data_IF_533525095150
#
_entry.id   IF_533525095150
#
_cell.length_a   1.000
_cell.length_b   1.000
_cell.length_c   1.000
_cell.angle_alpha   90.00
_cell.angle_beta   90.00
_cell.angle_gamma   90.00
#
_symmetry.space_group_name_H-M   'P 1'
#
loop_
_entity.id
_entity.type
_entity.pdbx_description
1 polymer ?
#
# COMPACT_ATOMS: atom_id res chain seq x y z
N UNK A 1 21.53 -7.29 -35.59
CA UNK A 1 20.74 -6.32 -35.94
C UNK A 1 20.07 -5.49 -34.53
N UNK A 2 20.69 -4.87 -33.87
CA UNK A 2 20.79 -3.92 -32.55
C UNK A 2 19.41 -3.22 -32.88
N UNK A 3 18.06 -3.72 -31.55
CA UNK A 3 16.93 -2.37 -32.06
C UNK A 3 17.49 -2.09 -30.75
N UNK A 4 17.28 -0.64 -31.37
CA UNK A 4 17.52 0.39 -30.11
C UNK A 4 16.14 0.20 -29.49
N UNK A 5 15.85 0.70 -27.91
CA UNK A 5 15.03 0.63 -26.99
C UNK A 5 14.58 1.48 -27.25
N UNK A 6 13.87 2.96 -27.58
CA UNK A 6 13.41 4.14 -27.48
C UNK A 6 12.63 3.94 -26.07
N UNK A 7 13.26 5.34 -25.50
CA UNK A 7 12.34 4.90 -24.44
C UNK A 7 11.52 6.18 -24.66
N UNK A 8 10.34 5.82 -24.36
CA UNK A 8 9.12 6.72 -24.77
C UNK A 8 8.80 7.58 -23.50
N UNK A 9 9.26 8.88 -23.59
CA UNK A 9 8.69 10.11 -22.98
C UNK A 9 7.77 10.44 -22.70
N UNK A 10 6.95 10.81 -21.58
CA UNK A 10 5.37 11.37 -21.34
C UNK A 10 5.76 12.75 -20.95
N UNK A 11 5.39 13.72 -21.30
CA UNK A 11 5.66 15.18 -20.55
C UNK A 11 4.40 15.58 -20.33
N UNK A 12 3.86 15.96 -18.97
CA UNK A 12 3.00 16.32 -18.49
C UNK A 12 3.09 17.87 -17.90
N UNK A 13 2.08 18.76 -18.30
CA UNK A 13 1.79 19.80 -17.73
C UNK A 13 1.48 20.49 -16.53
N UNK A 14 2.11 20.70 -15.18
CA UNK A 14 1.22 20.91 -14.09
C UNK A 14 1.71 22.66 -14.02
N UNK A 15 0.08 23.13 -14.49
CA UNK A 15 -0.72 24.43 -14.32
C UNK A 15 -1.04 25.16 -13.02
N UNK A 16 -0.23 25.95 -12.53
CA UNK A 16 -0.77 26.62 -11.25
C UNK A 16 -1.11 27.94 -12.07
N UNK A 17 -2.43 28.05 -11.85
CA UNK A 17 -3.14 29.18 -12.66
C UNK A 17 -2.52 30.94 -12.13
N UNK A 18 -2.55 30.98 -10.81
CA UNK A 18 -1.76 32.15 -9.96
C UNK A 18 -3.02 32.13 -9.08
N UNK A 19 -2.85 33.13 -7.74
CA UNK A 19 -3.52 33.05 -6.93
C UNK A 19 -3.16 34.13 -6.03
N UNK A 20 -4.40 34.40 -5.00
CA UNK A 20 -4.37 35.87 -4.28
C UNK A 20 -4.46 35.02 -2.96
N UNK A 21 -3.21 35.78 -2.18
CA UNK A 21 -3.45 35.54 -0.86
C UNK A 21 -4.00 36.49 0.19
N UNK A 22 -5.16 36.48 0.90
CA UNK A 22 -5.99 37.62 1.48
C UNK A 22 -5.70 38.01 3.11
N UNK A 23 -4.86 37.01 3.57
CA UNK A 23 -4.61 36.84 4.93
C UNK A 23 -3.08 36.34 4.70
N UNK A 24 -2.34 37.84 5.10
CA UNK A 24 -1.19 37.75 5.32
C UNK A 24 -0.54 39.15 6.40
N UNK A 25 0.33 39.23 6.92
CA UNK A 25 0.77 40.64 7.34
C UNK A 25 2.26 40.51 7.88
N UNK A 26 3.14 41.25 8.00
CA UNK A 26 4.86 41.30 7.93
C UNK A 26 4.84 40.70 9.61
N UNK A 27 6.32 40.36 9.33
CA UNK A 27 7.36 39.91 10.30
C UNK A 27 7.30 38.09 10.36
N UNK A 28 7.93 37.84 11.63
CA UNK A 28 8.02 36.36 11.81
C UNK A 28 6.68 35.96 12.74
N UNK A 29 6.80 34.45 12.41
CA UNK A 29 6.17 33.32 12.95
C UNK A 29 6.13 33.82 14.54
N UNK A 30 6.82 33.86 15.28
CA UNK A 30 6.91 34.41 16.68
C UNK A 30 5.73 35.70 17.02
N UNK A 31 6.10 36.44 16.22
CA UNK A 31 6.13 37.63 16.03
C UNK A 31 3.96 37.67 16.04
N UNK A 32 3.71 36.58 15.63
CA UNK A 32 2.22 36.53 15.44
C UNK A 32 1.36 34.70 16.11
N UNK A 33 2.15 34.48 17.05
CA UNK A 33 1.95 33.39 17.99
C UNK A 33 1.04 33.65 18.68
N UNK A 34 -0.47 33.03 18.53
CA UNK A 34 -1.75 33.21 19.37
C UNK A 34 -2.78 34.65 19.26
N UNK A 35 -2.48 35.10 18.13
CA UNK A 35 -2.65 36.23 17.10
C UNK A 35 -4.01 35.71 15.77
N UNK A 36 -4.72 36.27 16.32
CA UNK A 36 -6.01 35.67 14.94
C UNK A 36 -5.43 36.81 13.40
N UNK A 37 -5.03 36.25 12.68
CA UNK A 37 -4.56 36.92 11.34
C UNK A 37 -6.24 37.57 10.50
N UNK A 38 -6.30 38.70 9.92
CA UNK A 38 -7.68 39.17 9.10
C UNK A 38 -7.08 39.11 8.29
N UNK A 39 -8.15 39.16 6.80
CA UNK A 39 -7.54 39.71 5.36
C UNK A 39 -7.40 41.12 5.22
N UNK A 40 -6.39 41.17 4.31
CA UNK A 40 -5.68 42.70 4.03
C UNK A 40 -5.69 43.11 2.83
N UNK A 41 -5.53 44.32 2.19
CA UNK A 41 -6.07 45.06 1.45
C UNK A 41 -4.20 46.01 0.98
N UNK A 42 -3.60 45.79 0.14
CA UNK A 42 -3.69 44.85 -1.20
C UNK A 42 -3.21 43.22 -0.72
N UNK A 43 -3.98 42.43 -1.63
CA UNK A 43 -3.89 41.15 -1.22
C UNK A 43 -2.20 40.52 -2.07
N UNK A 44 -1.58 39.55 -1.42
CA UNK A 44 -0.72 39.11 -2.52
C UNK A 44 -0.93 38.24 -3.49
N UNK A 45 -0.83 39.10 -4.51
CA UNK A 45 -0.96 38.09 -5.89
C UNK A 45 0.53 37.07 -6.41
N UNK A 46 0.46 36.11 -6.26
CA UNK A 46 0.97 35.01 -6.74
C UNK A 46 1.06 34.87 -8.40
N UNK A 47 1.71 35.29 -9.09
CA UNK A 47 1.89 34.67 -10.21
C UNK A 47 1.48 33.74 -11.12
N UNK A 48 0.81 33.19 -12.34
CA UNK A 48 0.50 32.00 -12.96
C UNK A 48 2.19 31.56 -12.66
N UNK A 49 2.06 29.73 -12.60
CA UNK A 49 3.40 29.16 -13.14
C UNK A 49 3.10 27.63 -13.96
N UNK A 50 4.09 27.54 -14.68
CA UNK A 50 4.22 26.23 -15.48
C UNK A 50 5.38 25.00 -14.94
N UNK A 51 5.04 24.50 -14.50
CA UNK A 51 6.11 23.79 -14.98
C UNK A 51 5.57 21.93 -16.02
N UNK A 52 6.81 21.74 -16.65
CA UNK A 52 7.11 20.55 -17.25
C UNK A 52 7.72 19.65 -16.23
N UNK A 53 7.09 18.43 -16.68
CA UNK A 53 7.17 17.36 -15.90
C UNK A 53 8.01 16.47 -17.12
N UNK A 54 8.92 15.85 -16.85
CA UNK A 54 9.45 14.48 -17.99
C UNK A 54 9.45 14.01 -17.08
N UNK A 55 8.47 12.80 -17.30
CA UNK A 55 8.78 11.36 -16.83
C UNK A 55 9.52 10.57 -17.94
N UNK A 56 10.93 10.25 -17.37
CA UNK A 56 11.19 8.96 -18.19
C UNK A 56 9.67 7.82 -17.85
N UNK A 57 9.30 7.27 -18.40
CA UNK A 57 8.53 5.94 -18.65
C UNK A 57 10.00 4.61 -18.01
N UNK A 58 9.94 4.63 -16.81
CA UNK A 58 10.86 3.22 -16.49
C UNK A 58 10.44 2.32 -16.04
N UNK A 59 9.24 1.23 -17.26
CA UNK A 59 8.84 0.44 -17.13
C UNK A 59 7.19 0.75 -17.56
N UNK A 60 6.52 0.83 -18.51
CA UNK A 60 5.37 -0.12 -18.83
C UNK A 60 5.52 -1.29 -17.65
N UNK A 61 4.80 -0.81 -16.70
CA UNK A 61 4.49 -2.19 -15.97
C UNK A 61 3.57 -3.27 -16.87
N UNK A 62 4.36 -4.54 -17.41
CA UNK A 62 3.27 -5.42 -18.00
C UNK A 62 2.06 -5.72 -17.88
N UNK A 63 1.49 -5.18 -17.00
CA UNK A 63 0.01 -4.69 -16.23
C UNK A 63 -0.47 -3.57 -16.82
N UNK A 64 -0.14 -2.69 -17.60
CA UNK A 64 -0.73 -1.82 -18.56
C UNK A 64 -1.02 -2.67 -20.11
N UNK A 65 -0.31 -3.22 -20.56
CA UNK A 65 -0.90 -3.85 -21.40
C UNK A 65 -1.42 -5.34 -21.59
N UNK A 66 -2.41 -5.39 -20.27
CA UNK A 66 -3.02 -6.68 -20.03
C UNK A 66 -2.39 -8.13 -19.42
N UNK A 67 -0.90 -7.76 -19.88
CA UNK A 67 0.05 -8.67 -19.06
C UNK A 67 -0.30 -9.00 -17.77
N UNK A 68 -1.24 -10.52 -16.68
CA UNK A 68 -0.82 -10.72 -15.43
C UNK A 68 -0.19 -10.31 -14.78
N UNK A 69 -0.13 -9.43 -13.55
CA UNK A 69 0.74 -9.53 -12.92
C UNK A 69 2.13 -9.81 -12.60
N UNK A 70 3.49 -8.61 -12.35
CA UNK A 70 4.27 -9.50 -12.00
C UNK A 70 4.13 -10.12 -10.90
N UNK A 71 3.85 -11.39 -10.48
CA UNK A 71 3.76 -11.89 -9.12
C UNK A 71 5.11 -12.32 -8.28
N UNK A 72 5.34 -11.73 -7.26
CA UNK A 72 6.34 -11.98 -6.51
C UNK A 72 6.18 -13.69 -6.28
N UNK A 73 7.29 -14.37 -6.80
CA UNK A 73 7.83 -15.87 -6.53
C UNK A 73 8.80 -16.06 -5.79
N UNK A 74 8.89 -17.41 -5.15
CA UNK A 74 9.36 -17.64 -4.53
C UNK A 74 11.05 -17.96 -4.56
N UNK A 75 11.49 -17.45 -6.00
CA UNK A 75 13.02 -17.58 -6.25
C UNK A 75 13.65 -16.90 -5.48
N UNK A 76 13.36 -15.49 -5.04
CA UNK A 76 14.49 -14.42 -4.28
C UNK A 76 14.56 -14.84 -2.87
N UNK A 77 13.81 -16.18 -2.35
CA UNK A 77 13.83 -16.50 -0.88
C UNK A 77 15.26 -16.36 -0.23
N UNK A 78 15.13 -16.01 0.94
CA UNK A 78 16.61 -16.92 2.00
C UNK A 78 16.22 -18.28 2.58
N UNK A 79 16.83 -19.33 2.63
CA UNK A 79 16.43 -20.35 3.39
C UNK A 79 16.43 -19.80 5.09
N UNK A 80 17.36 -18.53 5.80
CA UNK A 80 17.11 -18.29 6.62
C UNK A 80 15.65 -17.36 7.19
N UNK A 81 15.28 -17.10 6.57
CA UNK A 81 14.21 -15.83 6.71
C UNK A 81 12.64 -17.19 6.95
N UNK A 82 11.84 -16.81 7.89
CA UNK A 82 10.47 -17.93 7.76
C UNK A 82 10.14 -17.55 6.30
N UNK A 83 9.00 -18.92 6.34
CA UNK A 83 8.20 -18.68 5.39
C UNK A 83 6.74 -18.17 5.31
N UNK A 84 6.43 -16.86 4.58
CA UNK A 84 4.67 -16.76 5.09
C UNK A 84 3.91 -17.25 3.59
N UNK A 85 2.70 -17.71 3.44
CA UNK A 85 2.18 -17.86 2.54
C UNK A 85 0.61 -16.88 2.93
N UNK A 86 -0.29 -16.43 1.28
CA UNK A 86 -1.39 -15.58 2.17
C UNK A 86 -2.13 -16.51 1.34
N UNK A 87 -3.45 -16.40 1.93
CA UNK A 87 -5.05 -16.93 0.85
C UNK A 87 -6.25 -16.21 1.16
N UNK A 88 -6.90 -16.02 0.03
CA UNK A 88 -7.68 -15.15 -0.05
C UNK A 88 -8.82 -15.91 -0.05
N UNK A 89 -10.46 -15.38 0.81
CA UNK A 89 -11.62 -15.78 0.62
C UNK A 89 -12.58 -14.95 0.33
N UNK A 90 -13.47 -14.80 -0.70
CA UNK A 90 -14.88 -13.82 -0.27
C UNK A 90 -15.72 -14.69 -0.76
N UNK A 91 -17.20 -13.99 -0.75
CA UNK A 91 -18.50 -14.50 -1.39
C UNK A 91 -18.12 -14.51 -2.75
N UNK A 92 -18.80 -15.52 -3.03
CA UNK A 92 -18.40 -15.66 -4.91
C UNK A 92 -20.12 -14.89 -5.65
N UNK A 93 -21.08 -14.57 -4.88
CA UNK A 93 -21.92 -13.66 -5.64
C UNK A 93 -22.26 -12.60 -4.48
N UNK A 94 -22.31 -11.34 -4.64
CA UNK A 94 -22.64 -10.31 -3.94
C UNK A 94 -23.80 -8.98 -4.96
N UNK A 95 -24.34 -8.77 -3.95
CA UNK A 95 -25.84 -8.25 -4.28
C UNK A 95 -25.07 -6.52 -5.02
N UNK A 96 -25.66 -6.13 -5.98
CA UNK A 96 -25.55 -4.87 -6.53
C UNK A 96 -25.57 -3.36 -5.32
N UNK A 97 -24.73 -2.92 -5.02
CA UNK A 97 -24.28 -2.04 -4.22
C UNK A 97 -24.47 -2.65 -2.36
N UNK A 98 -23.79 -4.12 -2.57
CA UNK A 98 -23.60 -4.98 -1.47
C UNK A 98 -22.09 -4.45 -0.79
N UNK A 99 -21.73 -4.92 -0.03
CA UNK A 99 -20.27 -5.54 0.88
C UNK A 99 -19.80 -6.53 0.64
N UNK A 100 -18.40 -5.91 -0.59
CA UNK A 100 -17.46 -7.32 -0.34
C UNK A 100 -16.66 -6.84 0.57
N UNK A 101 -16.62 -8.14 1.27
CA UNK A 101 -15.57 -8.21 2.39
C UNK A 101 -14.72 -9.52 1.90
N UNK A 102 -13.18 -9.50 2.04
CA UNK A 102 -12.50 -10.40 1.48
C UNK A 102 -11.26 -10.94 2.71
N UNK A 103 -11.47 -12.42 2.96
CA UNK A 103 -10.81 -12.51 4.38
C UNK A 103 -9.32 -13.11 3.76
N UNK A 104 -8.00 -12.35 4.55
CA UNK A 104 -6.95 -12.84 4.25
C UNK A 104 -6.22 -13.40 5.33
N UNK A 105 -5.80 -14.23 4.98
CA UNK A 105 -5.30 -15.50 6.22
C UNK A 105 -3.40 -15.75 5.87
N UNK A 106 -2.71 -15.60 6.38
CA UNK A 106 -1.32 -15.37 6.57
C UNK A 106 -0.80 -16.88 7.32
N UNK A 107 -0.37 -17.33 6.60
CA UNK A 107 0.37 -18.98 7.34
C UNK A 107 1.42 -18.41 7.45
N UNK A 108 2.44 -19.08 8.73
CA UNK A 108 3.80 -19.47 8.85
C UNK A 108 3.77 -20.45 8.62
N UNK A 109 4.70 -21.04 7.18
CA UNK A 109 4.95 -22.72 6.91
C UNK A 109 5.85 -22.68 7.81
N UNK A 110 5.55 -23.57 8.54
CA UNK A 110 7.24 -24.01 9.20
C UNK A 110 6.88 -25.54 10.64
N UNK A 111 7.51 -26.32 10.24
CA UNK A 111 7.55 -27.69 11.17
C UNK A 111 7.38 -27.20 12.35
N UNK A 112 6.20 -28.08 12.78
CA UNK A 112 6.37 -28.06 14.45
C UNK A 112 7.71 -28.08 15.04
N UNK A 113 7.48 -27.51 16.26
CA UNK A 113 8.81 -26.85 16.85
C UNK A 113 9.79 -25.97 16.53
N UNK A 114 9.51 -25.62 15.09
CA UNK A 114 10.26 -24.39 14.87
C UNK A 114 10.19 -22.78 15.76
N UNK A 115 11.05 -22.22 16.06
CA UNK A 115 10.64 -20.74 16.31
C UNK A 115 9.76 -20.03 16.10
N UNK A 116 9.37 -19.59 17.02
CA UNK A 116 7.77 -18.37 16.68
C UNK A 116 8.64 -17.26 15.64
N UNK A 117 7.84 -16.24 15.23
CA UNK A 117 8.23 -15.48 14.33
C UNK A 117 6.98 -13.92 15.02
N UNK A 118 7.48 -13.02 15.25
CA UNK A 118 6.60 -11.43 14.92
C UNK A 118 7.34 -10.42 13.70
N UNK A 119 6.07 -10.47 13.17
CA UNK A 119 6.35 -9.46 11.97
C UNK A 119 5.77 -8.31 11.89
N UNK A 120 5.56 -7.16 10.95
CA UNK A 120 4.98 -6.31 10.48
C UNK A 120 3.93 -6.08 9.83
N UNK A 121 2.55 -6.46 10.21
CA UNK A 121 1.43 -7.01 9.53
C UNK A 121 0.97 -6.00 8.63
N UNK A 122 0.87 -4.98 8.79
CA UNK A 122 0.58 -3.48 8.07
C UNK A 122 0.36 -4.22 7.14
N UNK A 123 1.84 -4.40 5.95
CA UNK A 123 1.66 -5.06 4.69
C UNK A 123 0.60 -6.11 4.00
N UNK A 124 -0.30 -6.63 4.89
CA UNK A 124 -1.72 -7.86 4.67
C UNK A 124 -2.38 -6.50 4.85
N UNK A 125 -2.47 -5.11 5.58
CA UNK A 125 -4.12 -4.56 5.97
C UNK A 125 -4.30 -3.62 4.36
N UNK A 126 -2.96 -3.21 4.35
CA UNK A 126 -2.70 -1.77 2.97
C UNK A 126 -2.42 -2.35 1.46
N UNK A 127 -2.88 -1.31 0.65
CA UNK A 127 -2.35 -1.54 -0.60
C UNK A 127 -1.21 -0.54 -0.52
N UNK A 128 -0.31 -1.75 -0.86
CA UNK A 128 1.28 -1.67 -1.00
C UNK A 128 1.23 -1.08 -2.39
N UNK A 129 1.28 0.36 -3.13
CA UNK A 129 1.66 0.90 -4.36
C UNK A 129 1.67 -0.25 -5.37
N UNK A 130 2.59 0.77 -6.31
CA UNK A 130 2.25 -0.20 -7.83
C UNK A 130 3.09 -1.92 -7.91
N UNK A 131 3.60 -1.92 -7.21
CA UNK A 131 4.46 -3.18 -7.23
C UNK A 131 4.02 -4.36 -6.41
N UNK A 132 3.68 -4.15 -5.32
CA UNK A 132 2.91 -4.95 -4.32
C UNK A 132 1.25 -4.93 -3.80
N UNK A 133 1.57 -5.44 -2.75
CA UNK A 133 -0.41 -5.65 -2.03
C UNK A 133 -1.08 -6.06 -3.42
N UNK A 134 -2.42 -5.60 -2.82
CA UNK A 134 -3.72 -6.09 -3.73
C UNK A 134 -3.78 -5.28 -4.46
N UNK A 135 -4.58 -6.10 -5.71
CA UNK A 135 -4.92 -5.39 -7.32
C UNK A 135 -6.51 -5.97 -7.31
N UNK A 136 -7.51 -5.62 -7.87
CA UNK A 136 -8.63 -5.95 -8.25
C UNK A 136 -9.00 -5.60 -9.94
N UNK A 137 -9.64 -6.35 -10.24
CA UNK A 137 -9.82 -6.49 -11.66
C UNK A 137 -10.92 -6.62 -12.22
N UNK A 138 -11.44 -6.28 -13.63
CA UNK A 138 -13.28 -6.61 -13.93
C UNK A 138 -13.07 -6.71 -14.82
N UNK A 139 -13.77 -8.35 -15.30
CA UNK A 139 -13.48 -8.86 -16.69
C UNK A 139 -14.34 -7.99 -17.62
N UNK A 140 -14.12 -7.81 -18.94
CA UNK A 140 -14.72 -6.89 -20.24
C UNK A 140 -14.29 -7.81 -21.42
N UNK A 141 -15.40 -8.37 -22.24
CA UNK A 141 -15.42 -8.97 -23.51
C UNK A 141 -14.07 -10.52 -22.75
N UNK A 142 -13.93 -10.98 -22.08
CA UNK A 142 -12.89 -12.16 -22.00
C UNK A 142 -11.23 -11.86 -21.47
N UNK A 143 -11.23 -10.31 -21.29
CA UNK A 143 -10.53 -10.21 -21.04
C UNK A 143 -10.46 -9.67 -19.35
N UNK A 144 -9.09 -9.50 -18.49
CA UNK A 144 -9.28 -8.63 -17.13
C UNK A 144 -8.46 -7.44 -17.19
N UNK A 145 -9.56 -6.41 -16.95
CA UNK A 145 -9.22 -4.96 -16.97
C UNK A 145 -8.16 -4.51 -15.84
N UNK A 146 -7.46 -3.94 -15.07
CA UNK A 146 -7.00 -3.36 -14.06
C UNK A 146 -8.06 -2.43 -13.53
N UNK A 147 -8.82 -2.34 -12.02
CA UNK A 147 -9.49 -0.95 -11.55
C UNK A 147 -8.71 -0.32 -11.26
N UNK A 148 -8.09 0.56 -11.55
CA UNK A 148 -7.15 1.90 -10.89
C UNK A 148 -7.98 1.92 -9.30
N UNK A 149 -6.97 2.50 -8.67
CA UNK A 149 -7.51 3.03 -7.17
C UNK A 149 -7.36 4.42 -7.48
N UNK A 150 -8.91 4.75 -6.98
CA UNK A 150 -8.97 6.35 -7.26
C UNK A 150 -8.21 7.23 -5.60
N UNK A 151 -7.63 6.31 -5.17
CA UNK A 151 -7.29 6.74 -3.75
C UNK A 151 -6.32 7.99 -3.82
N UNK A 152 -6.15 9.22 -4.31
CA UNK A 152 -5.31 9.81 -3.72
C UNK A 152 -5.44 10.58 -3.07
N UNK A 153 -4.20 10.64 -2.21
CA UNK A 153 -3.71 11.19 -1.16
C UNK A 153 -2.54 10.89 -0.65
N UNK A 154 -1.38 11.09 -0.80
CA UNK A 154 -0.02 11.20 0.08
C UNK A 154 -0.37 11.85 1.46
N UNK A 155 -0.61 11.69 2.64
CA UNK A 155 -0.38 12.73 3.66
C UNK A 155 0.91 12.71 3.70
N UNK A 156 1.35 14.33 3.13
CA UNK A 156 2.41 14.71 3.45
C UNK A 156 2.24 15.46 4.53
N UNK A 157 2.98 14.58 5.95
CA UNK A 157 3.02 15.20 6.53
C UNK A 157 4.66 15.26 7.39
N UNK A 158 4.65 16.54 8.15
CA UNK A 158 6.07 16.95 8.67
C UNK A 158 6.45 16.39 10.26
N UNK A 159 5.75 16.03 10.56
CA UNK A 159 6.16 15.14 11.70
C UNK A 159 7.20 14.42 11.90
N UNK A 160 8.18 14.31 13.02
CA UNK A 160 9.10 12.94 12.80
C UNK A 160 8.61 11.71 13.07
N UNK A 161 8.85 10.68 13.01
CA UNK A 161 8.65 9.11 12.90
C UNK A 161 8.58 8.74 14.53
N UNK A 162 7.51 8.09 14.98
CA UNK A 162 7.42 7.57 15.83
C UNK A 162 7.92 6.08 16.25
N UNK A 163 8.01 6.33 17.81
CA UNK A 163 9.05 4.97 18.54
C UNK A 163 7.80 4.29 19.11
N UNK A 164 7.49 3.10 18.26
CA UNK A 164 6.92 2.10 19.28
C UNK A 164 7.25 0.55 19.76
N UNK A 165 6.64 0.28 20.65
CA UNK A 165 7.13 -1.17 20.91
C UNK A 165 6.29 -2.43 20.32
N UNK A 166 7.00 -3.17 20.09
CA UNK A 166 6.29 -4.13 19.09
C UNK A 166 5.81 -4.97 19.59
N UNK A 167 5.89 -5.32 21.12
CA UNK A 167 4.73 -6.48 21.93
C UNK A 167 3.34 -5.99 22.10
N UNK A 168 3.63 -4.57 22.20
CA UNK A 168 1.92 -3.57 22.52
C UNK A 168 1.10 -3.36 21.74
N UNK A 169 1.98 -3.07 20.29
CA UNK A 169 1.32 -2.68 19.07
C UNK A 169 0.66 -3.11 18.40
N UNK A 170 -0.80 -2.83 17.67
CA UNK A 170 -1.50 -3.66 16.71
C UNK A 170 -1.18 -4.03 15.10
N UNK A 171 -0.15 -3.37 14.96
CA UNK A 171 0.33 -3.48 13.94
C UNK A 171 1.70 -4.13 13.81
N UNK A 172 2.26 -5.25 14.87
CA UNK A 172 2.69 -6.50 14.89
C UNK A 172 2.25 -8.30 15.27
N UNK A 173 2.56 -8.79 14.46
CA UNK A 173 2.06 -10.26 14.60
C UNK A 173 2.59 -11.03 15.24
N UNK A 174 2.37 -11.84 16.06
CA UNK A 174 3.36 -13.36 16.80
C UNK A 174 2.56 -14.25 15.78
N UNK A 175 3.38 -15.09 15.37
CA UNK A 175 2.74 -16.47 14.77
C UNK A 175 4.20 -17.89 15.22
N UNK A 176 3.27 -19.12 15.77
CA UNK A 176 4.16 -20.25 16.20
C UNK A 176 3.83 -20.68 14.55
N UNK A 177 4.95 -21.79 14.41
CA UNK A 177 4.88 -22.75 13.35
C UNK A 177 3.46 -23.55 13.37
N UNK A 178 3.19 -23.30 11.81
CA UNK A 178 1.88 -23.52 11.35
C UNK A 178 0.75 -23.02 11.82
N UNK A 179 0.86 -21.70 12.50
CA UNK A 179 0.11 -21.23 12.93
C UNK A 179 -0.63 -19.86 11.64
N UNK A 180 -1.97 -19.21 11.67
CA UNK A 180 -2.47 -18.72 10.45
C UNK A 180 -3.04 -17.14 11.17
N UNK A 181 -2.75 -16.55 11.03
CA UNK A 181 -3.33 -14.99 11.51
C UNK A 181 -4.35 -14.62 10.21
N UNK A 182 -5.33 -14.17 10.85
CA UNK A 182 -6.33 -13.29 9.78
C UNK A 182 -6.96 -12.11 9.74
N UNK A 183 -6.74 -11.11 8.91
CA UNK A 183 -7.84 -10.12 8.60
C UNK A 183 -9.02 -9.93 7.65
N UNK A 184 -9.41 -8.94 7.60
CA UNK A 184 -10.02 -8.81 6.58
C UNK A 184 -10.17 -7.38 5.51
N UNK A 185 -10.33 -7.09 4.37
CA UNK A 185 -10.02 -5.91 3.59
C UNK A 185 -11.63 -6.16 2.78
N UNK A 186 -12.39 -4.43 3.66
CA UNK A 186 -13.88 -4.70 2.97
C UNK A 186 -13.49 -3.47 1.51
N UNK A 187 -13.75 -4.20 0.44
CA UNK A 187 -13.44 -3.34 -0.60
C UNK A 187 -13.95 -2.18 -0.94
N UNK A 188 -14.85 -1.61 -0.42
CA UNK A 188 -15.22 -0.71 -0.58
C UNK A 188 -14.69 0.74 0.45
N UNK A 189 -14.36 0.21 1.35
CA UNK A 189 -13.09 1.30 2.25
C UNK A 189 -12.12 1.89 1.29
N UNK A 190 -11.85 0.74 0.43
CA UNK A 190 -10.00 0.92 0.20
C UNK A 190 -10.17 1.06 -1.62
N UNK A 191 -11.04 2.04 -1.92
CA UNK A 191 -11.30 2.71 -3.23
C UNK A 191 -13.18 2.36 -4.23
N UNK A 192 -13.30 0.77 -3.37
CA UNK A 192 -14.26 0.57 -3.65
C UNK A 192 -14.62 -0.37 -5.19
N UNK A 193 -15.53 -0.54 -5.93
CA UNK A 193 -15.66 -1.59 -6.65
C UNK A 193 -16.28 0.15 -8.10
N UNK A 194 -15.66 0.21 -9.36
CA UNK A 194 -16.27 1.39 -10.20
C UNK A 194 -17.76 1.80 -10.20
N UNK A 195 -18.05 2.82 -10.25
CA UNK A 195 -19.46 3.56 -10.12
C UNK A 195 -20.41 3.14 -11.50
N UNK A 196 -19.88 2.92 -12.74
CA UNK A 196 -20.49 1.60 -13.55
C UNK A 196 -20.53 0.22 -13.65
N UNK A 197 -20.47 -0.45 -11.87
CA UNK A 197 -20.94 -1.64 -11.89
C UNK A 197 -22.30 -1.87 -11.94
N UNK A 198 -22.43 -3.21 -12.69
CA UNK A 198 -24.11 -3.55 -13.26
C UNK A 198 -24.06 -4.69 -12.62
N UNK A 199 -25.23 -5.46 -12.92
CA UNK A 199 -25.51 -7.02 -12.32
C UNK A 199 -24.72 -8.12 -13.88
N UNK A 200 -24.34 -9.31 -13.29
CA UNK A 200 -23.21 -9.77 -14.59
C UNK A 200 -21.96 -9.33 -14.45
N UNK A 201 -21.52 -8.30 -13.73
CA UNK A 201 -19.92 -7.96 -14.07
C UNK A 201 -19.52 -9.34 -12.79
N UNK A 202 -17.85 -9.39 -13.08
CA UNK A 202 -17.26 -10.20 -12.84
C UNK A 202 -15.88 -10.23 -12.16
N UNK A 203 -15.58 -9.90 -10.95
CA UNK A 203 -14.23 -9.03 -10.49
C UNK A 203 -13.18 -10.26 -9.72
N UNK A 204 -12.00 -10.15 -10.21
CA UNK A 204 -11.09 -10.64 -9.41
C UNK A 204 -9.95 -9.82 -8.62
N UNK A 205 -9.77 -10.66 -7.14
CA UNK A 205 -9.03 -9.87 -6.86
C UNK A 205 -7.78 -10.87 -6.07
N UNK A 206 -6.43 -10.23 -5.96
CA UNK A 206 -5.16 -11.27 -5.64
C UNK A 206 -4.31 -10.14 -4.99
N UNK A 207 -3.62 -10.92 -3.98
CA UNK A 207 -2.67 -10.53 -3.31
C UNK A 207 -1.52 -10.76 -3.87
N UNK A 208 -0.12 -9.58 -4.94
CA UNK A 208 0.50 -9.56 -5.85
C UNK A 208 1.73 -10.32 -4.59
N UNK A 209 1.69 -10.18 -3.80
CA UNK A 209 3.18 -10.43 -2.61
C UNK A 209 3.56 -9.43 -2.40
N UNK A 210 4.25 -9.20 -1.21
CA UNK A 210 5.25 -7.99 -0.54
C UNK A 210 6.55 -8.52 0.01
N UNK A 211 7.55 -7.36 -0.48
CA UNK A 211 8.79 -7.90 0.79
C UNK A 211 8.17 -6.52 1.83
N UNK A 212 8.33 -8.20 2.69
CA UNK A 212 7.93 -7.57 4.14
C UNK A 212 9.63 -6.27 5.00
N UNK A 213 9.11 -5.35 5.53
CA UNK A 213 9.71 -4.41 5.51
C UNK A 213 10.45 -4.88 6.91
N UNK A 214 9.86 -5.71 8.24
CA UNK A 214 10.02 -5.55 9.19
C UNK A 214 9.83 -7.05 9.70
N UNK A 215 10.45 -8.37 10.46
CA UNK A 215 10.40 -9.66 10.95
C UNK A 215 11.23 -9.93 12.24
N UNK A 216 11.21 -10.85 12.96
CA UNK A 216 11.93 -11.27 13.77
C UNK A 216 11.58 -12.39 14.41
N UNK A 217 12.85 -13.32 14.89
CA UNK A 217 12.09 -14.42 15.63
C UNK A 217 11.86 -13.86 17.21
N UNK A 218 10.84 -15.23 17.37
CA UNK A 218 10.48 -14.72 18.89
C UNK A 218 8.84 -14.63 18.76
N UNK A 219 8.70 -14.82 19.87
CA UNK A 219 7.04 -14.07 19.75
C UNK A 219 6.68 -12.86 20.39
N UNK A 220 5.61 -11.93 20.77
CA UNK A 220 5.23 -10.34 21.60
C UNK A 220 6.34 -11.13 22.34
N UNK A 221 6.59 -11.96 23.40
CA UNK A 221 7.17 -12.15 24.93
C UNK A 221 9.21 -11.85 25.28
N UNK A 222 9.02 -11.77 23.65
CA UNK A 222 11.02 -11.73 23.03
C UNK A 222 11.24 -10.79 22.85
N UNK A 223 10.17 -9.71 22.24
CA UNK A 223 9.83 -8.60 22.09
C UNK A 223 9.57 -7.13 22.77
N UNK A 224 9.81 -7.54 24.13
CA UNK A 224 8.88 -6.50 25.40
C UNK A 224 10.02 -5.12 25.07
N UNK A 225 10.97 -5.30 24.63
CA UNK A 225 11.95 -4.49 24.95
C UNK A 225 12.48 -3.76 23.91
N UNK A 226 11.86 -4.25 22.36
CA UNK A 226 12.35 -4.19 21.20
C UNK A 226 10.98 -3.06 20.94
N UNK A 227 12.03 -1.78 19.95
CA UNK A 227 11.27 -0.66 20.13
C UNK A 227 11.69 -0.44 18.32
N UNK A 228 11.04 -0.32 17.37
CA UNK A 228 11.31 0.25 15.83
C UNK A 228 10.43 1.87 15.74
N UNK A 229 10.53 2.55 14.48
CA UNK A 229 10.03 3.55 14.52
C UNK A 229 9.29 3.37 13.11
N UNK A 230 7.77 4.12 13.06
CA UNK A 230 6.86 4.07 11.92
C UNK A 230 6.74 5.51 11.68
N UNK A 231 6.54 5.82 10.90
CA UNK A 231 5.78 7.21 10.44
C UNK A 231 5.27 7.82 11.24
N UNK A 232 5.02 9.03 11.05
CA UNK A 232 4.22 9.94 12.37
C UNK A 232 2.90 9.05 12.48
N UNK A 233 2.46 8.99 11.42
CA UNK A 233 0.61 8.85 10.93
C UNK A 233 0.69 6.95 11.06
N UNK A 234 1.33 6.35 11.91
CA UNK A 234 1.89 4.88 11.83
C UNK A 234 1.84 3.68 11.17
N UNK A 235 0.42 4.24 9.63
CA UNK A 235 0.17 3.29 8.75
C UNK A 235 1.19 3.59 7.45
N UNK A 236 2.59 3.08 7.91
CA UNK A 236 3.55 2.97 6.89
C UNK A 236 4.63 1.79 7.60
N UNK A 237 5.73 1.94 6.33
CA UNK A 237 6.76 1.00 6.49
C UNK A 237 7.49 1.01 8.33
N UNK A 238 7.98 -0.07 8.72
CA UNK A 238 9.53 0.27 9.57
C UNK A 238 10.15 1.21 9.13
N UNK A 239 10.54 2.42 9.44
CA UNK A 239 11.47 3.23 8.76
C UNK A 239 13.10 3.14 9.69
N UNK A 240 13.02 3.10 11.00
CA UNK A 240 13.96 2.24 11.92
C UNK A 240 13.70 0.79 12.88
N UNK A 241 14.23 -0.01 12.36
CA UNK A 241 15.79 -0.21 11.73
C UNK A 241 15.65 -0.17 10.30
N UNK A 242 16.39 0.64 9.91
CA UNK A 242 16.68 0.65 8.34
C UNK A 242 16.83 -0.77 7.78
N UNK A 243 16.03 -1.74 6.19
CA UNK A 243 16.28 -2.57 6.11
C UNK A 243 16.61 -4.03 7.19
N UNK A 244 15.41 -3.91 7.84
CA UNK A 244 14.88 -5.01 9.16
C UNK A 244 16.82 -4.95 9.75
N UNK A 245 17.62 -3.94 10.01
CA UNK A 245 18.64 -4.46 10.88
C UNK A 245 19.59 -5.03 9.99
N UNK A 246 19.90 -5.17 8.92
CA UNK A 246 20.44 -6.37 7.89
C UNK A 246 19.70 -7.73 7.97
N UNK A 247 18.75 -7.89 8.89
CA UNK A 247 18.20 -9.11 8.78
C UNK A 247 17.75 -9.61 7.41
N UNK A 248 17.81 -11.08 6.82
CA UNK A 248 17.23 -11.32 6.16
C UNK A 248 15.91 -10.87 5.27
N UNK A 249 16.06 -10.79 3.80
CA UNK A 249 14.69 -10.07 3.34
C UNK A 249 13.76 -11.74 3.61
N UNK A 250 12.43 -10.94 3.73
CA UNK A 250 11.13 -11.64 4.00
C UNK A 250 10.16 -11.38 3.05
N UNK A 251 10.27 -12.31 1.48
CA UNK A 251 9.33 -11.92 0.63
C UNK A 251 8.27 -13.04 0.90
N UNK A 252 7.08 -12.56 0.58
CA UNK A 252 5.30 -13.41 0.68
C UNK A 252 5.09 -13.29 -0.68
N UNK A 253 4.75 -14.53 -1.24
CA UNK A 253 4.33 -14.76 -2.43
C UNK A 253 3.06 -14.45 -2.77
N UNK A 254 2.88 -14.25 -3.83
CA UNK A 254 1.00 -13.88 -4.35
C UNK A 254 0.29 -15.14 -3.67
N UNK A 255 -0.49 -14.50 -3.50
CA UNK A 255 -1.48 -15.75 -3.23
C UNK A 255 -2.62 -16.26 -4.38
N UNK A 256 -3.97 -17.29 -4.15
CA UNK A 256 -4.66 -17.14 -4.70
C UNK A 256 -5.41 -16.35 -5.36
N UNK A 257 -6.27 -16.18 -6.62
CA UNK A 257 -7.16 -15.21 -6.91
C UNK A 257 -8.41 -15.63 -5.95
N UNK A 258 -9.12 -14.38 -6.14
CA UNK A 258 -10.28 -14.94 -5.71
C UNK A 258 -11.73 -14.16 -6.81
N UNK A 259 -12.50 -14.81 -7.16
CA UNK A 259 -13.13 -14.08 -8.08
C UNK A 259 -15.11 -14.42 -7.13
N UNK A 260 -15.35 -12.99 -7.46
CA UNK A 260 -16.82 -12.83 -7.73
C UNK A 260 -17.67 -11.93 -8.19
N UNK A 261 -19.17 -12.16 -8.30
CA UNK A 261 -19.90 -12.10 -9.13
C UNK A 261 -21.12 -11.06 -9.12
N UNK A 262 -21.28 -9.60 -9.45
CA UNK A 262 -22.52 -9.00 -9.38
C UNK A 262 -23.80 -9.50 -9.42
N UNK A 263 -24.57 -9.75 -8.45
CA UNK A 263 -26.34 -10.47 -8.84
C UNK A 263 -27.21 -9.24 -8.37
N UNK A 264 -28.39 -9.58 -8.61
CA UNK A 264 -29.62 -8.88 -8.64
C UNK A 264 -29.57 -8.71 -6.38
#
# INVERSE_FOLDING_TARGET
>A
MASKSGTMKTQECLVWPGGEIAIWDWGSKEQHLGQRLGEKVPKICLPAARVTLEFNKFGLDAEAQGVLPRLLLRKEWNPEAPTLSVSLDCEKIVPLGGEVDVKISVLYEAPTGSPAITFHSYPFQSWYGPREGYRLYRRRENTWEKIEDDSTGFMIVDDPDVSINVSQDENFEGLQAGETWTTSHRLQAQGGLPDDTSVGDVFRYVFKGVKLDWWDWGDSSDHVETVVKLPCFIKGRVTEPQDNGGRPKLIVPASNAVEFTIAE
#
